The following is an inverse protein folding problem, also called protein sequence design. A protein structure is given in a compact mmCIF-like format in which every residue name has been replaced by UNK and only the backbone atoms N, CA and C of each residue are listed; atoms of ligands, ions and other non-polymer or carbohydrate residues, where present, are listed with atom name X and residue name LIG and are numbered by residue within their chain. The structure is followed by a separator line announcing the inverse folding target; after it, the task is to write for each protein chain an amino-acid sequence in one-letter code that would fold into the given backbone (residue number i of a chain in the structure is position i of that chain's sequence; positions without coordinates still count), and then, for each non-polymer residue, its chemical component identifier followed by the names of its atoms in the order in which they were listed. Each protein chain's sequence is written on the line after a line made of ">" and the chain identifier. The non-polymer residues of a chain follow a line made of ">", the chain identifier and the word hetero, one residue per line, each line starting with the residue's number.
data_IF_583217798601
#
_entry.id   IF_583217798601
#
_cell.length_a   1.000
_cell.length_b   1.000
_cell.length_c   1.000
_cell.angle_alpha   90.00
_cell.angle_beta   90.00
_cell.angle_gamma   90.00
#
_symmetry.space_group_name_H-M   'P 1'
#
loop_
_entity.id
_entity.type
_entity.pdbx_description
1 polymer ?
#
# COMPACT_ATOMS: atom_id res chain seq x y z
N UNK A 1 11.98 6.48 7.88
CA UNK A 1 10.26 7.25 8.36
C UNK A 1 9.87 7.60 7.13
N UNK A 2 9.90 8.05 5.90
CA UNK A 2 8.95 8.24 4.40
C UNK A 2 7.87 7.00 4.56
N UNK A 3 7.72 6.13 4.50
CA UNK A 3 6.36 4.78 4.84
C UNK A 3 5.56 5.60 5.91
N UNK A 4 6.17 5.46 7.06
CA UNK A 4 5.11 6.02 8.04
C UNK A 4 4.29 7.53 7.72
N UNK A 5 5.64 8.63 7.10
CA UNK A 5 4.39 9.43 7.22
C UNK A 5 3.48 9.72 6.03
N UNK A 6 3.58 8.84 4.73
CA UNK A 6 2.50 8.74 4.07
C UNK A 6 1.14 7.79 4.74
N UNK A 7 1.26 6.74 5.69
CA UNK A 7 0.76 6.26 6.31
C UNK A 7 0.10 7.12 7.14
N UNK A 8 0.42 7.64 8.10
CA UNK A 8 -0.08 9.07 9.15
C UNK A 8 -0.85 9.98 7.99
N UNK A 9 -0.21 10.31 7.50
CA UNK A 9 -1.07 11.38 6.36
C UNK A 9 -2.61 10.88 5.90
N UNK A 10 -2.17 9.70 5.26
CA UNK A 10 -3.70 8.97 4.94
C UNK A 10 -4.61 8.66 5.88
N UNK A 11 -3.86 8.21 7.37
CA UNK A 11 -4.72 8.05 8.31
C UNK A 11 -5.36 9.48 8.90
N UNK A 12 -5.24 10.53 8.51
CA UNK A 12 -5.69 11.51 9.06
C UNK A 12 -7.03 12.15 7.96
N UNK A 13 -7.03 11.93 6.80
CA UNK A 13 -8.08 11.82 5.52
C UNK A 13 -8.83 11.15 5.24
N UNK A 14 -8.59 9.63 6.02
CA UNK A 14 -9.51 8.85 5.08
C UNK A 14 -10.34 7.81 6.88
N UNK A 15 -11.52 7.61 6.69
CA UNK A 15 -11.90 6.34 7.62
C UNK A 15 -11.19 5.29 8.15
N UNK A 16 -10.46 4.45 7.10
CA UNK A 16 -10.06 3.36 6.97
C UNK A 16 -8.93 3.54 5.89
N UNK A 17 -7.93 3.18 6.71
CA UNK A 17 -6.09 2.61 5.42
C UNK A 17 -6.25 1.26 5.90
N UNK A 18 -5.82 0.90 4.56
CA UNK A 18 -5.33 -0.50 4.96
C UNK A 18 -3.55 -0.41 4.47
N UNK A 19 -2.66 -0.29 5.16
CA UNK A 19 -1.55 -0.74 4.18
C UNK A 19 -0.95 -2.07 4.13
N UNK A 20 -0.76 -2.19 2.39
CA UNK A 20 -1.22 -3.47 1.63
C UNK A 20 0.35 -3.91 1.61
N UNK A 21 0.67 -4.83 2.16
CA UNK A 21 2.36 -5.56 1.68
C UNK A 21 1.90 -6.54 0.68
N UNK A 22 2.98 -6.83 -0.42
CA UNK A 22 2.55 -7.30 -1.48
C UNK A 22 3.41 -8.61 -0.92
N UNK A 23 3.05 -10.02 -1.06
CA UNK A 23 4.16 -11.01 -1.15
C UNK A 23 4.46 -11.14 -2.73
N UNK A 24 6.10 -10.87 -3.10
CA UNK A 24 5.92 -11.18 -4.38
C UNK A 24 6.93 -12.48 -4.07
N UNK A 25 7.13 -13.58 -4.74
CA UNK A 25 7.96 -14.58 -4.70
C UNK A 25 9.20 -14.56 -6.39
N UNK A 26 9.08 -13.74 -6.65
CA UNK A 26 10.07 -13.21 -7.76
C UNK A 26 11.23 -12.02 -6.89
N UNK A 27 10.79 -11.98 -6.16
CA UNK A 27 11.86 -10.96 -5.10
C UNK A 27 12.58 -11.62 -4.04
N UNK A 28 14.00 -11.46 -3.56
CA UNK A 28 14.45 -12.69 -2.58
C UNK A 28 14.67 -11.20 -1.51
N UNK A 29 13.32 -10.73 -0.75
CA UNK A 29 13.84 -9.74 0.45
C UNK A 29 14.30 -9.69 1.51
N UNK A 30 15.36 -8.84 2.26
CA UNK A 30 15.61 -8.98 2.93
C UNK A 30 14.98 -9.35 4.68
N UNK A 31 13.27 -9.46 4.41
CA UNK A 31 12.64 -9.65 5.70
C UNK A 31 11.53 -10.72 5.12
N UNK A 32 10.74 -11.35 5.60
CA UNK A 32 9.90 -12.53 5.09
C UNK A 32 8.44 -11.59 5.09
N UNK A 33 7.66 -12.06 4.50
CA UNK A 33 6.17 -10.74 4.94
C UNK A 33 5.77 -10.99 5.73
N UNK A 34 5.96 -12.02 6.88
CA UNK A 34 5.35 -12.21 8.09
C UNK A 34 6.06 -11.03 8.74
N UNK A 35 7.46 -11.04 8.72
CA UNK A 35 8.55 -9.76 9.45
C UNK A 35 7.84 -8.34 9.03
N UNK A 36 8.09 -8.25 7.78
CA UNK A 36 7.11 -7.23 6.97
C UNK A 36 5.94 -6.49 7.71
N UNK A 37 5.02 -7.18 8.28
CA UNK A 37 3.38 -7.29 8.50
C UNK A 37 3.80 -6.97 9.95
N UNK A 38 4.90 -7.61 10.61
CA UNK A 38 5.05 -7.09 12.17
C UNK A 38 5.57 -6.04 12.28
N UNK A 39 6.81 -5.56 11.41
CA UNK A 39 7.13 -4.16 11.47
C UNK A 39 6.48 -3.23 11.05
N UNK A 40 5.81 -3.20 10.51
CA UNK A 40 4.51 -2.20 10.25
C UNK A 40 3.98 -2.01 11.51
N UNK A 41 2.83 -3.09 11.95
CA UNK A 41 1.78 -3.17 12.55
C UNK A 41 2.83 -2.79 14.05
N UNK A 42 3.75 -2.69 14.26
CA UNK A 42 4.20 -2.02 15.44
C UNK A 42 4.73 -0.30 15.55
N UNK A 43 4.69 -0.08 13.68
CA UNK A 43 5.01 1.24 13.45
C UNK A 43 4.22 2.30 13.46
N UNK A 44 2.50 1.26 13.33
CA UNK A 44 1.54 2.31 13.03
C UNK A 44 0.57 1.73 14.51
N UNK A 45 1.40 1.42 15.78
CA UNK A 45 0.34 0.53 17.02
C UNK A 45 -0.54 1.59 17.62
N UNK A 46 -0.20 3.32 17.46
CA UNK A 46 -0.94 4.30 17.88
C UNK A 46 -2.03 5.01 16.38
N UNK A 47 -2.15 4.34 15.87
CA UNK A 47 -3.22 4.51 14.67
C UNK A 47 -4.61 3.30 14.73
N UNK A 48 -5.31 4.34 15.30
CA UNK A 48 -6.54 3.06 15.59
C UNK A 48 -7.45 3.29 14.52
N UNK A 49 -7.49 3.67 13.24
CA UNK A 49 -7.63 3.36 11.62
C UNK A 49 -6.85 2.84 10.68
N UNK A 50 -5.79 2.20 10.91
CA UNK A 50 -4.59 1.91 10.01
C UNK A 50 -4.64 -0.24 10.51
N UNK A 51 -5.00 -0.23 9.47
CA UNK A 51 -4.78 -2.15 9.30
C UNK A 51 -4.10 -2.31 8.37
N UNK A 52 -3.22 -4.10 8.58
CA UNK A 52 -2.01 -4.43 7.91
C UNK A 52 -3.00 -5.57 7.06
N UNK A 53 -2.74 -5.69 6.17
CA UNK A 53 -2.36 -6.75 5.02
C UNK A 53 -2.25 -7.04 3.83
N UNK A 54 -1.90 -8.91 3.83
CA UNK A 54 -0.90 -9.17 2.66
C UNK A 54 -1.80 -9.31 1.25
N UNK A 55 -1.19 -9.21 0.19
CA UNK A 55 -1.44 -10.05 -0.78
C UNK A 55 -0.51 -10.60 -1.77
N UNK A 56 -1.24 -11.59 -3.23
CA UNK A 56 -1.02 -12.01 -3.46
C UNK A 56 -1.33 -11.47 -5.07
N UNK A 57 -0.66 -11.43 -6.64
CA UNK A 57 -1.30 -10.93 -7.47
C UNK A 57 -1.61 -9.88 -7.70
N UNK A 58 -2.59 -9.00 -8.41
CA UNK A 58 -2.61 -8.08 -9.00
C UNK A 58 -3.01 -6.51 -7.78
N UNK A 59 -2.93 -6.06 -7.48
CA UNK A 59 -3.68 -4.94 -7.16
C UNK A 59 -4.15 -4.29 -6.88
N UNK A 60 -5.42 -4.18 -7.98
CA UNK A 60 -6.75 -3.98 -8.58
C UNK A 60 -7.89 -5.23 -7.82
N UNK A 61 -6.98 -6.65 -7.95
CA UNK A 61 -7.56 -7.61 -7.48
C UNK A 61 -8.36 -7.70 -5.65
N UNK A 62 -6.89 -7.09 -5.23
CA UNK A 62 -6.86 -7.04 -3.51
C UNK A 62 -7.48 -5.55 -3.10
N UNK A 63 -7.49 -4.77 -4.03
CA UNK A 63 -8.46 -3.48 -3.64
C UNK A 63 -10.00 -3.69 -3.89
N UNK A 64 -10.52 -4.24 -4.87
CA UNK A 64 -11.89 -5.12 -5.19
C UNK A 64 -12.52 -5.86 -4.32
N UNK A 65 -11.41 -6.77 -3.71
CA UNK A 65 -12.00 -8.13 -2.58
C UNK A 65 -12.50 -7.23 -1.40
N UNK A 66 -11.66 -5.91 -1.22
CA UNK A 66 -11.66 -5.58 0.01
C UNK A 66 -12.37 -3.83 -0.08
N UNK A 67 -12.94 -3.67 -1.25
CA UNK A 67 -14.21 -2.32 -1.36
C UNK A 67 -13.43 -1.04 -1.48
N UNK A 68 -12.32 -1.60 -1.94
CA UNK A 68 -10.79 -0.58 -1.83
C UNK A 68 -11.21 0.54 -2.83
N UNK A 69 -11.37 2.01 -3.41
CA UNK A 69 -11.46 3.07 -3.78
C UNK A 69 -10.76 3.86 -4.32
N UNK A 70 -9.02 4.09 -3.17
CA UNK A 70 -8.48 4.98 -3.77
C UNK A 70 -7.22 4.06 -3.41
N UNK A 71 -6.20 4.50 -3.90
CA UNK A 71 -4.32 4.06 -3.33
C UNK A 71 -3.62 5.54 -3.24
N UNK A 72 -3.52 5.27 -2.14
CA UNK A 72 -2.40 6.39 -1.83
C UNK A 72 -1.08 5.79 -2.02
N UNK A 73 0.14 7.09 -2.81
CA UNK A 73 1.59 6.61 -2.99
C UNK A 73 2.44 7.52 -2.47
N UNK A 74 3.26 7.37 -1.90
CA UNK A 74 4.01 8.61 -1.68
C UNK A 74 5.05 8.26 -3.27
N UNK A 75 5.15 9.33 -3.76
CA UNK A 75 6.48 10.38 -4.31
C UNK A 75 8.18 10.53 -3.76
N UNK A 76 8.83 10.59 -4.15
CA UNK A 76 10.34 10.89 -3.62
C UNK A 76 11.28 11.60 -4.85
N UNK A 77 10.93 10.85 -6.28
CA UNK A 77 11.79 12.17 -7.46
C UNK A 77 10.25 12.20 -8.62
N UNK A 78 10.94 12.81 -9.34
CA UNK A 78 10.12 12.82 -10.80
C UNK A 78 9.96 11.66 -11.02
N UNK A 79 10.99 10.94 -11.34
CA UNK A 79 11.80 9.50 -12.45
C UNK A 79 10.41 8.39 -11.66
N UNK A 80 9.91 8.56 -10.36
CA UNK A 80 9.27 7.92 -9.42
C UNK A 80 7.57 8.32 -10.33
N UNK A 81 7.52 9.46 -10.39
CA UNK A 81 6.05 10.04 -10.99
C UNK A 81 6.00 9.20 -12.46
N UNK A 82 6.84 9.55 -13.14
CA UNK A 82 5.96 8.70 -14.84
C UNK A 82 6.12 6.90 -14.72
N UNK A 83 6.77 6.60 -13.82
CA UNK A 83 6.20 5.14 -13.74
C UNK A 83 4.73 5.24 -12.66
N UNK A 84 4.57 5.40 -12.01
CA UNK A 84 3.38 5.28 -11.28
C UNK A 84 2.20 6.27 -12.12
N UNK A 85 2.58 7.01 -12.43
CA UNK A 85 1.30 7.70 -13.71
C UNK A 85 0.64 6.88 -14.69
N UNK A 86 1.45 5.54 -14.83
CA UNK A 86 1.44 4.31 -15.82
C UNK A 86 0.96 3.90 -15.26
N UNK A 87 1.30 3.53 -14.25
CA UNK A 87 0.38 2.15 -13.12
C UNK A 87 -1.16 2.95 -12.79
N UNK A 88 -1.12 4.22 -12.22
CA UNK A 88 -2.32 4.49 -11.68
C UNK A 88 -3.45 4.14 -12.93
N UNK A 89 -2.88 5.38 -14.36
CA UNK A 89 -3.86 4.81 -15.44
C UNK A 89 -4.62 3.37 -15.67
N UNK A 90 -3.87 2.37 -15.70
CA UNK A 90 -3.76 0.95 -15.79
C UNK A 90 -4.75 0.65 -14.62
N UNK A 91 -4.57 0.77 -13.19
CA UNK A 91 -5.21 0.34 -12.15
C UNK A 91 -6.67 1.08 -12.51
N UNK A 92 -7.12 2.30 -13.11
CA UNK A 92 -8.18 2.80 -13.53
C UNK A 92 -8.56 2.24 -14.35
N UNK A 93 -8.13 2.17 -15.11
CA UNK A 93 -8.77 1.74 -16.34
C UNK A 93 -9.09 -0.54 -16.23
N UNK A 94 -8.37 -0.97 -15.34
CA UNK A 94 -8.34 -2.28 -14.84
C UNK A 94 -9.45 -2.70 -13.84
N UNK A 95 -9.21 -1.53 -13.13
CA UNK A 95 -10.20 -1.73 -11.38
C UNK A 95 -11.07 -0.89 -11.08
N UNK A 96 -11.17 0.45 -11.73
CA UNK A 96 -11.47 1.63 -10.95
C UNK A 96 -10.85 2.30 -9.99
N UNK A 97 -10.19 2.15 -9.94
CA UNK A 97 -8.89 2.25 -8.43
C UNK A 97 -7.79 2.85 -8.60
#
# INVERSE_FOLDING_TARGET
>A
MGHLDIIGRAATRFDQVIVAVLTNPGKDPLFSTEERVDLVRRATADLDNVTIDTFEGLLVDFCRARDVRIICKGLRAVSDFEYELQMAQMNQRMGDV
#
